data_IF_988452835709
#
_entry.id   IF_988452835709
#
_cell.length_a   1.000
_cell.length_b   1.000
_cell.length_c   1.000
_cell.angle_alpha   90.00
_cell.angle_beta   90.00
_cell.angle_gamma   90.00
#
_symmetry.space_group_name_H-M   'P 1'
#
loop_
_entity.id
_entity.type
_entity.pdbx_description
1 polymer ?
#
# COMPACT_ATOMS: atom_id res chain seq x y z
N UNK A 1 -8.30 26.41 -6.43
CA UNK A 1 -7.88 25.41 -7.01
C UNK A 1 -7.19 24.69 -6.18
N UNK A 2 -6.16 24.42 -4.87
CA UNK A 2 -5.48 23.21 -4.55
C UNK A 2 -6.90 22.71 -3.69
N UNK A 3 -7.98 23.50 -3.13
CA UNK A 3 -8.84 23.07 -2.24
C UNK A 3 -9.61 21.77 -3.07
N UNK A 4 -9.61 22.20 -4.34
CA UNK A 4 -10.72 21.21 -5.45
C UNK A 4 -9.81 19.86 -5.48
N UNK A 5 -8.30 19.77 -5.68
CA UNK A 5 -7.16 18.63 -6.33
C UNK A 5 -6.95 18.32 -5.25
N UNK A 6 -7.30 18.62 -3.71
CA UNK A 6 -7.17 17.71 -2.21
C UNK A 6 -8.42 16.99 -2.08
N UNK A 7 -10.12 17.43 -2.26
CA UNK A 7 -10.90 16.76 -2.40
C UNK A 7 -11.34 15.74 -3.34
N UNK A 8 -10.48 15.62 -4.15
CA UNK A 8 -10.53 14.28 -5.26
C UNK A 8 -9.26 13.67 -5.33
N UNK A 9 -8.50 14.11 -4.68
CA UNK A 9 -7.35 13.39 -4.21
C UNK A 9 -7.03 11.93 -3.95
N UNK A 10 -7.61 11.76 -2.97
CA UNK A 10 -8.20 10.25 -2.58
C UNK A 10 -8.52 9.05 -3.36
N UNK A 11 -9.57 9.71 -4.84
CA UNK A 11 -10.46 9.27 -5.80
C UNK A 11 -9.36 9.03 -6.65
N UNK A 12 -8.30 10.05 -7.26
CA UNK A 12 -7.39 9.57 -8.06
C UNK A 12 -6.15 9.09 -7.79
N UNK A 13 -5.88 8.90 -6.37
CA UNK A 13 -4.69 7.88 -6.01
C UNK A 13 -5.37 6.70 -6.05
N UNK A 14 -6.48 6.23 -6.27
CA UNK A 14 -7.42 5.21 -5.72
C UNK A 14 -7.46 4.49 -7.58
N UNK A 15 -7.95 5.56 -8.46
CA UNK A 15 -8.04 5.27 -9.54
C UNK A 15 -6.24 5.01 -11.06
N UNK A 16 -5.55 5.81 -9.84
CA UNK A 16 -4.13 5.85 -10.33
C UNK A 16 -3.75 4.43 -9.98
N UNK A 17 -4.15 3.95 -8.50
CA UNK A 17 -3.79 2.59 -8.28
C UNK A 17 -4.45 0.98 -8.83
N UNK A 18 -6.03 1.64 -9.43
CA UNK A 18 -6.56 0.47 -9.93
C UNK A 18 -6.41 0.22 -11.52
N UNK A 19 -5.64 1.57 -12.22
CA UNK A 19 -5.29 1.34 -13.53
C UNK A 19 -3.72 0.41 -13.19
N UNK A 20 -2.23 0.83 -12.35
CA UNK A 20 -1.49 0.21 -12.19
C UNK A 20 -1.61 -1.37 -11.96
N UNK A 21 -2.70 -1.60 -10.94
CA UNK A 21 -3.29 -3.24 -10.15
C UNK A 21 -3.70 -3.88 -11.62
N UNK A 22 -4.16 -3.42 -12.47
CA UNK A 22 -4.56 -3.64 -13.87
C UNK A 22 -3.70 -3.75 -14.93
N UNK A 23 -2.74 -3.97 -15.07
CA UNK A 23 -1.24 -4.11 -16.04
C UNK A 23 -0.56 -5.02 -16.19
N UNK A 24 -0.96 -6.12 -17.36
CA UNK A 24 -0.70 -7.45 -17.57
C UNK A 24 0.53 -7.71 -17.29
N UNK A 25 0.61 -9.08 -16.72
CA UNK A 25 2.14 -9.09 -16.53
C UNK A 25 3.20 -9.49 -17.76
N UNK A 26 2.61 -9.98 -19.16
CA UNK A 26 3.05 -9.83 -20.69
C UNK A 26 4.02 -8.94 -20.53
N UNK A 27 3.13 -7.24 -20.27
CA UNK A 27 4.22 -6.26 -20.23
C UNK A 27 5.18 -6.15 -20.27
N UNK A 28 5.87 -6.79 -19.28
CA UNK A 28 7.10 -7.38 -18.22
C UNK A 28 8.02 -8.25 -19.02
N UNK A 29 7.71 -8.46 -19.97
CA UNK A 29 8.28 -9.90 -20.62
C UNK A 29 9.92 -9.55 -20.60
N UNK A 30 11.08 -9.93 -20.12
CA UNK A 30 12.22 -9.61 -20.19
C UNK A 30 12.51 -9.03 -19.17
N UNK A 31 11.91 -8.59 -17.86
CA UNK A 31 12.08 -7.21 -17.18
C UNK A 31 11.99 -8.43 -16.04
N UNK A 32 13.16 -8.74 -15.49
CA UNK A 32 13.51 -9.45 -13.79
C UNK A 32 12.57 -8.95 -12.11
N UNK A 33 11.06 -9.17 -12.09
CA UNK A 33 10.51 -8.52 -11.13
C UNK A 33 10.25 -9.62 -10.28
N UNK A 34 10.12 -9.20 -8.45
CA UNK A 34 10.08 -10.40 -7.62
C UNK A 34 8.32 -10.38 -7.48
N UNK A 35 8.08 -11.41 -7.51
CA UNK A 35 6.58 -12.30 -7.10
C UNK A 35 6.87 -12.69 -5.59
N UNK A 36 6.08 -11.62 -4.83
CA UNK A 36 6.23 -11.75 -3.51
C UNK A 36 4.75 -12.23 -2.93
N UNK A 37 4.49 -13.40 -2.74
CA UNK A 37 3.49 -14.65 -2.21
C UNK A 37 2.92 -14.89 -0.92
N UNK A 38 4.41 -14.68 -0.38
CA UNK A 38 4.13 -14.43 1.41
C UNK A 38 5.52 -13.43 2.14
N UNK A 39 4.66 -12.15 1.71
CA UNK A 39 4.90 -10.85 2.45
C UNK A 39 4.95 -10.77 3.72
N UNK A 40 4.58 -11.81 4.39
CA UNK A 40 4.93 -11.84 5.74
C UNK A 40 6.11 -12.59 6.41
N UNK A 41 6.31 -13.68 6.13
CA UNK A 41 7.18 -14.54 5.74
C UNK A 41 8.32 -14.14 5.67
N UNK A 42 8.31 -13.29 4.23
CA UNK A 42 9.92 -12.57 3.85
C UNK A 42 10.09 -11.30 4.58
N UNK A 43 8.93 -10.14 5.41
CA UNK A 43 9.58 -9.39 6.28
C UNK A 43 10.30 -9.91 7.72
N UNK A 44 9.61 -11.35 8.07
CA UNK A 44 9.92 -11.88 9.51
C UNK A 44 11.59 -12.25 8.74
N UNK A 45 11.94 -12.52 7.83
CA UNK A 45 13.38 -13.42 7.66
C UNK A 45 14.52 -12.20 7.45
N UNK A 46 14.07 -11.17 6.94
CA UNK A 46 14.82 -9.56 7.02
C UNK A 46 14.79 -9.07 8.54
N UNK A 47 13.91 -9.36 9.49
CA UNK A 47 13.92 -8.91 10.87
C UNK A 47 14.61 -9.85 11.92
N UNK A 48 14.48 -10.84 11.42
CA UNK A 48 15.48 -12.14 12.17
C UNK A 48 17.06 -11.89 11.92
N UNK A 49 17.18 -11.33 10.44
CA UNK A 49 18.94 -11.28 9.89
C UNK A 49 19.15 -9.69 10.77
N UNK A 50 18.49 -8.87 11.01
CA UNK A 50 18.95 -7.45 12.15
C UNK A 50 19.35 -8.10 13.39
N UNK A 51 19.10 -8.76 14.15
CA UNK A 51 19.46 -9.59 15.31
C UNK A 51 19.04 -8.37 16.49
N UNK A 52 18.29 -7.82 16.06
CA UNK A 52 18.04 -6.76 17.21
C UNK A 52 16.54 -6.92 17.70
N UNK A 53 15.87 -7.88 18.66
CA UNK A 53 14.55 -8.06 19.15
C UNK A 53 13.98 -7.38 19.68
N UNK A 54 12.91 -6.81 18.88
CA UNK A 54 12.04 -5.95 19.43
C UNK A 54 10.67 -6.65 20.09
N UNK A 55 10.12 -6.47 21.28
CA UNK A 55 8.97 -6.91 21.67
C UNK A 55 7.46 -6.76 20.57
N UNK A 56 7.35 -5.58 20.47
CA UNK A 56 6.43 -4.70 20.35
C UNK A 56 6.07 -5.25 18.31
N UNK A 57 7.31 -5.48 17.76
CA UNK A 57 7.37 -6.38 16.52
C UNK A 57 7.48 -7.98 16.40
N UNK A 58 7.68 -8.68 17.15
CA UNK A 58 7.04 -9.69 18.13
C UNK A 58 5.72 -10.12 18.13
N UNK A 59 5.41 -9.14 18.64
CA UNK A 59 3.46 -9.07 19.22
C UNK A 59 3.04 -9.07 17.71
N UNK A 60 3.53 -7.24 16.36
CA UNK A 60 2.80 -7.77 15.37
C UNK A 60 2.71 -8.41 14.34
N UNK A 61 4.22 -9.27 14.67
CA UNK A 61 3.92 -10.64 13.33
C UNK A 61 2.90 -11.37 13.91
N UNK A 62 2.70 -11.82 15.39
CA UNK A 62 2.39 -12.81 16.33
C UNK A 62 0.60 -12.50 15.96
N UNK A 63 0.05 -10.98 15.53
CA UNK A 63 -1.12 -10.84 15.44
C UNK A 63 -1.54 -10.68 13.58
N UNK A 64 -0.33 -10.27 13.32
CA UNK A 64 -0.51 -10.35 11.43
C UNK A 64 -1.10 -11.95 10.88
N UNK A 65 0.47 -12.70 11.88
CA UNK A 65 -0.30 -14.21 11.13
C UNK A 65 -1.63 -14.85 11.59
N UNK A 66 -2.16 -14.53 13.00
CA UNK A 66 -3.44 -15.15 13.39
C UNK A 66 -4.54 -14.22 12.94
N UNK A 67 -4.32 -13.24 11.79
CA UNK A 67 -4.94 -12.32 11.15
C UNK A 67 -4.97 -12.11 9.48
N UNK A 68 -3.50 -13.19 9.39
CA UNK A 68 -3.29 -12.61 7.58
C UNK A 68 -5.04 -13.03 6.39
N UNK A 69 -5.30 -12.00 6.22
CA UNK A 69 -6.04 -12.09 4.96
C UNK A 69 -5.84 -13.38 3.64
N UNK A 70 -6.96 -14.01 3.27
CA UNK A 70 -6.31 -15.04 1.89
C UNK A 70 -6.05 -14.30 0.48
N UNK A 71 -4.53 -14.33 0.36
CA UNK A 71 -4.49 -13.27 -0.34
C UNK A 71 -4.97 -14.21 -1.79
N UNK A 72 -5.57 -13.55 -2.58
CA UNK A 72 -6.47 -14.17 -3.61
C UNK A 72 -5.55 -14.18 -4.99
N UNK A 73 -4.46 -13.19 -5.53
CA UNK A 73 -4.34 -12.54 -6.81
C UNK A 73 -2.98 -12.39 -6.51
N UNK A 74 -1.97 -12.06 -7.48
CA UNK A 74 -0.67 -11.73 -7.35
C UNK A 74 -0.84 -10.53 -8.89
N UNK A 75 -0.54 -9.13 -8.30
CA UNK A 75 -1.12 -8.26 -9.38
C UNK A 75 0.71 -7.17 -9.11
N UNK A 76 0.86 -6.59 -10.80
CA UNK A 76 1.81 -5.61 -10.97
C UNK A 76 1.22 -4.43 -9.65
N UNK A 77 2.34 -4.29 -8.76
CA UNK A 77 2.09 -3.30 -7.47
C UNK A 77 3.56 -2.30 -7.25
N UNK A 78 3.35 -1.09 -7.14
CA UNK A 78 4.07 -0.31 -6.78
C UNK A 78 5.06 -0.25 -5.63
N UNK A 79 4.47 -0.79 -4.53
CA UNK A 79 4.99 -1.26 -3.35
C UNK A 79 5.22 0.29 -2.68
N UNK A 80 5.98 1.28 -3.35
CA UNK A 80 5.89 2.64 -2.40
C UNK A 80 5.02 3.35 -2.53
N UNK A 81 3.80 3.65 -2.72
CA UNK A 81 2.98 4.20 -3.00
C UNK A 81 2.18 4.99 -2.19
N UNK A 82 3.01 6.52 -2.16
CA UNK A 82 2.87 7.12 -0.98
C UNK A 82 3.44 8.82 -1.49
N UNK A 83 2.01 9.88 -0.61
CA UNK A 83 2.15 11.18 -1.01
C UNK A 83 3.45 11.72 -1.42
N UNK A 84 4.99 11.40 -0.85
CA UNK A 84 6.00 12.03 -0.98
C UNK A 84 6.45 11.35 -2.68
N UNK A 85 5.69 10.46 -3.42
CA UNK A 85 6.69 9.68 -4.54
C UNK A 85 5.12 10.29 -5.25
N UNK A 86 4.25 11.30 -5.16
CA UNK A 86 2.74 11.60 -5.87
C UNK A 86 3.07 12.74 -7.19
N UNK A 87 3.52 13.04 -8.22
CA UNK A 87 3.59 14.39 -8.60
C UNK A 87 2.36 15.14 -8.73
N UNK A 88 1.67 16.16 -7.90
CA UNK A 88 0.46 16.37 -8.13
C UNK A 88 0.19 17.70 -8.29
N UNK A 89 -0.64 18.44 -8.46
CA UNK A 89 -0.94 20.32 -8.98
C UNK A 89 -2.28 20.32 -8.95
N UNK A 90 -2.56 21.59 -9.38
CA UNK A 90 -4.18 22.33 -8.91
C UNK A 90 -4.83 21.15 -9.96
N UNK A 91 -4.53 20.48 -10.61
CA UNK A 91 -5.58 19.33 -11.47
C UNK A 91 -5.87 18.23 -11.17
N UNK A 92 -5.00 17.90 -10.02
CA UNK A 92 -5.11 16.50 -9.26
C UNK A 92 -4.01 15.75 -9.40
N UNK A 93 -3.65 14.50 -9.22
CA UNK A 93 -2.56 13.54 -9.42
C UNK A 93 -2.04 13.32 -11.17
N UNK A 94 -1.31 13.40 -11.48
CA UNK A 94 0.16 13.95 -13.00
C UNK A 94 0.70 12.82 -12.76
N UNK A 95 1.04 12.32 -11.69
CA UNK A 95 2.40 11.25 -12.21
C UNK A 95 2.78 10.60 -10.63
N UNK A 96 2.95 9.39 -10.62
CA UNK A 96 3.96 8.48 -9.97
C UNK A 96 4.72 8.05 -10.43
N UNK A 97 5.70 8.20 -9.42
CA UNK A 97 7.29 8.35 -9.24
C UNK A 97 8.04 7.04 -8.19
N UNK A 98 9.03 6.79 -8.31
CA UNK A 98 9.96 5.85 -7.28
C UNK A 98 9.24 4.43 -7.90
N UNK A 99 9.65 3.93 -8.47
CA UNK A 99 9.10 2.53 -9.30
C UNK A 99 9.99 0.97 -8.72
N UNK A 100 10.76 1.47 -7.73
CA UNK A 100 12.41 1.06 -8.02
C UNK A 100 12.19 0.06 -6.65
N UNK A 101 11.02 -0.43 -6.01
CA UNK A 101 10.25 -1.31 -5.48
C UNK A 101 9.10 -1.99 -5.77
N UNK A 102 9.17 -1.55 -7.39
CA UNK A 102 7.93 -1.99 -7.91
C UNK A 102 8.03 -3.90 -7.72
N UNK A 103 6.89 -4.45 -7.84
CA UNK A 103 7.28 -5.78 -7.89
C UNK A 103 5.37 -6.67 -8.45
N UNK A 104 5.12 -7.89 -8.15
CA UNK A 104 4.40 -8.78 -8.47
C UNK A 104 4.04 -9.01 -6.76
N UNK A 105 2.63 -8.55 -6.44
CA UNK A 105 2.04 -9.29 -4.91
C UNK A 105 0.64 -8.76 -5.02
N UNK A 106 0.16 -8.76 -3.50
CA UNK A 106 -1.32 -8.16 -3.38
C UNK A 106 -1.66 -7.09 -3.46
N UNK A 107 -2.28 -6.57 -4.56
CA UNK A 107 -2.64 -5.06 -4.65
C UNK A 107 -3.22 -4.14 -3.57
N UNK A 108 -4.15 -4.92 -2.36
CA UNK A 108 -3.99 -4.31 -1.23
C UNK A 108 -3.11 -3.53 -0.43
N UNK A 109 -1.98 -4.25 -0.68
CA UNK A 109 -0.47 -3.67 0.12
C UNK A 109 -0.26 -2.20 -0.28
N UNK A 110 -0.23 -1.44 -1.46
CA UNK A 110 -0.61 -0.48 -1.68
C UNK A 110 -1.46 0.48 -1.47
N UNK A 111 -2.67 0.24 -1.18
CA UNK A 111 -3.22 0.95 -0.40
C UNK A 111 -3.56 0.64 1.23
N UNK A 112 -2.76 -0.37 1.46
CA UNK A 112 -2.69 -0.34 2.90
C UNK A 112 -0.99 0.34 3.61
N UNK A 113 -0.47 0.53 2.01
CA UNK A 113 0.29 1.61 2.49
C UNK A 113 0.98 3.11 2.66
N UNK A 114 -0.15 3.43 1.59
CA UNK A 114 -1.14 4.94 2.12
C UNK A 114 -1.47 5.15 3.49
N UNK A 115 -1.95 4.09 4.21
CA UNK A 115 -2.64 4.36 5.45
C UNK A 115 -1.53 4.37 6.51
N UNK A 116 -0.34 3.88 6.47
CA UNK A 116 0.72 4.27 7.74
C UNK A 116 0.65 5.25 7.78
N UNK A 117 1.07 5.33 9.04
CA UNK A 117 0.78 6.62 10.13
C UNK A 117 1.80 7.49 9.93
N UNK A 118 3.31 7.17 9.55
CA UNK A 118 4.34 7.91 8.87
C UNK A 118 4.07 8.78 7.78
N UNK A 119 3.06 8.81 7.17
CA UNK A 119 2.49 9.28 5.77
C UNK A 119 1.62 10.28 6.27
N UNK A 120 0.71 10.21 7.51
CA UNK A 120 0.01 11.30 7.53
C UNK A 120 0.17 12.40 8.05
N UNK A 121 1.36 13.03 8.19
CA UNK A 121 1.82 14.29 8.61
C UNK A 121 1.47 14.66 9.91
N UNK A 122 0.85 14.34 10.82
CA UNK A 122 -0.07 14.46 12.07
C UNK A 122 -1.48 14.40 12.22
N UNK A 123 -2.00 14.54 10.85
CA UNK A 123 -3.27 14.44 10.50
C UNK A 123 -4.05 12.85 11.18
N UNK A 124 -4.96 13.08 11.74
CA UNK A 124 -6.03 12.07 12.21
C UNK A 124 -6.92 11.42 11.08
N UNK A 125 -6.61 11.79 10.01
CA UNK A 125 -7.65 11.34 8.59
C UNK A 125 -6.66 9.95 8.53
N UNK A 126 -6.92 8.68 8.09
CA UNK A 126 -6.39 7.92 7.83
C UNK A 126 -5.35 7.04 6.48
N UNK A 127 -6.30 7.89 5.82
CA UNK A 127 -5.54 7.90 4.17
C UNK A 127 -4.61 9.00 4.15
N UNK A 128 -3.21 9.13 3.65
CA UNK A 128 -2.38 9.96 3.31
C UNK A 128 -2.42 11.20 4.24
N UNK A 129 -3.09 10.96 5.09
CA UNK A 129 -3.56 12.19 6.05
C UNK A 129 -4.69 13.31 5.55
N UNK A 130 -5.37 12.22 4.32
CA UNK A 130 -6.44 13.30 3.47
C UNK A 130 -7.96 12.70 4.41
N UNK A 131 -8.17 11.84 4.23
CA UNK A 131 -9.70 11.16 3.98
C UNK A 131 -9.48 9.68 4.64
N UNK A 132 -10.96 8.87 5.09
CA UNK A 132 -11.14 8.05 5.79
C UNK A 132 -10.78 6.32 5.00
N UNK A 133 -10.77 5.17 5.67
CA UNK A 133 -10.73 4.23 4.86
C UNK A 133 -11.79 3.94 3.85
N UNK A 134 -13.19 4.23 4.04
CA UNK A 134 -14.65 4.04 3.14
C UNK A 134 -14.25 4.74 1.86
N UNK A 135 -13.80 6.20 2.14
CA UNK A 135 -13.78 6.86 0.73
C UNK A 135 -12.66 6.26 -0.39
N UNK A 136 -11.19 5.85 0.71
CA UNK A 136 -10.74 4.63 -0.19
C UNK A 136 -11.44 3.59 -1.02
N UNK A 137 -11.58 2.88 0.08
CA UNK A 137 -12.43 1.88 -0.08
C UNK A 137 -13.68 1.48 -1.54
N UNK A 138 -13.94 2.62 -1.28
CA UNK A 138 -15.39 3.35 -2.46
C UNK A 138 -14.97 3.66 -3.63
N UNK A 139 -14.04 4.03 -3.48
CA UNK A 139 -13.21 4.87 -4.91
C UNK A 139 -12.22 3.14 -5.83
N UNK A 140 -11.66 2.62 -4.94
CA UNK A 140 -10.65 1.60 -5.41
C UNK A 140 -11.81 0.26 -6.05
N UNK A 141 -13.04 0.51 -5.10
CA UNK A 141 -13.96 -0.55 -5.42
C UNK A 141 -14.69 -0.34 -7.06
N UNK A 142 -14.41 0.83 -6.60
CA UNK A 142 -15.80 1.36 -8.22
C UNK A 142 -14.94 1.69 -9.19
N UNK A 143 -13.41 1.82 -9.02
CA UNK A 143 -12.53 1.69 -10.58
C UNK A 143 -11.42 -0.09 -10.66
N UNK A 144 -11.90 -0.43 -9.58
CA UNK A 144 -11.07 -2.04 -10.24
C UNK A 144 -12.35 -2.93 -10.24
N UNK A 145 -13.36 -2.95 -9.61
CA UNK A 145 -14.10 -3.75 -9.69
C UNK A 145 -13.91 -5.06 -8.84
N UNK A 146 -13.01 -4.66 -7.83
CA UNK A 146 -12.18 -5.73 -6.87
C UNK A 146 -12.66 -5.29 -5.02
N UNK A 147 -13.82 -6.47 -4.67
CA UNK A 147 -13.77 -5.87 -3.51
C UNK A 147 -12.82 -5.89 -1.96
N UNK A 148 -12.77 -4.83 -1.65
CA UNK A 148 -11.71 -4.99 -0.16
C UNK A 148 -12.70 -4.53 0.63
N UNK A 149 -12.43 -5.54 1.77
CA UNK A 149 -12.92 -4.92 2.84
C UNK A 149 -12.18 -3.88 4.21
N UNK A 150 -12.80 -3.08 4.71
CA UNK A 150 -11.72 -2.44 5.89
C UNK A 150 -10.92 -3.73 6.72
N UNK A 151 -10.96 -4.58 6.88
CA UNK A 151 -10.17 -5.72 7.91
C UNK A 151 -8.86 -6.27 7.69
N UNK A 152 -9.52 -6.39 5.65
CA UNK A 152 -7.84 -6.04 4.78
C UNK A 152 -6.95 -5.14 4.64
N UNK A 153 -7.89 -3.75 4.49
CA UNK A 153 -7.08 -2.91 4.59
C UNK A 153 -6.51 -2.33 6.13
N UNK A 154 -6.54 -2.64 6.92
CA UNK A 154 -6.26 -2.70 8.65
C UNK A 154 -4.67 -3.48 8.47
N UNK A 155 -5.22 -4.87 7.94
CA UNK A 155 -3.89 -5.86 8.45
C UNK A 155 -2.79 -5.13 7.33
N UNK A 156 -3.03 -4.71 6.27
CA UNK A 156 -2.03 -4.01 5.32
C UNK A 156 -1.33 -2.68 5.62
N UNK A 157 -1.78 -2.23 6.57
CA UNK A 157 -2.02 -1.04 7.18
C UNK A 157 -1.04 -1.56 8.37
N UNK A 158 -0.96 -2.05 9.42
CA UNK A 158 -0.34 -2.64 10.19
C UNK A 158 0.71 -3.24 9.29
N UNK A 159 0.76 -4.46 8.47
CA UNK A 159 2.11 -5.20 8.26
C UNK A 159 2.88 -3.47 7.54
N UNK A 160 2.54 -2.69 6.69
CA UNK A 160 3.00 -1.85 6.39
C UNK A 160 4.27 -0.75 7.44
N UNK A 161 3.08 -0.78 8.96
CA UNK A 161 3.68 0.18 9.66
C UNK A 161 4.44 -0.68 10.72
N UNK A 162 4.64 -2.34 10.42
CA UNK A 162 6.06 -3.19 10.60
C UNK A 162 6.91 -2.59 9.93
N UNK A 163 6.56 -2.77 8.53
CA UNK A 163 7.28 -3.07 7.49
C UNK A 163 8.69 -1.49 7.29
N UNK A 164 7.66 -0.01 8.08
CA UNK A 164 8.40 0.59 8.08
C UNK A 164 9.50 0.66 9.08
N UNK A 165 8.82 0.40 10.28
CA UNK A 165 9.57 0.03 11.48
C UNK A 165 10.55 -0.79 11.72
N UNK A 166 10.67 -1.92 11.14
CA UNK A 166 12.13 -2.54 10.67
C UNK A 166 13.55 -1.84 9.57
N UNK A 167 12.59 -1.10 8.72
CA UNK A 167 13.49 -0.49 7.85
C UNK A 167 14.25 1.02 8.25
N UNK A 168 13.04 1.26 9.30
CA UNK A 168 13.93 2.53 9.57
C UNK A 168 15.00 2.38 10.69
#
# INVERSE_FOLDING_TARGET
QWEHARENLIHDMAKALAAIHKIDRSQFEGIELSDIRDPLSSLKSIYEALDDPHPTFDFAFRWLKANQPKISESTFVHGDFRLGNLLIDTSGLNAVLDWEIAQFGDPIQDLGWMCVRAWRFGSDQRVAGLGSYDELIESYVKESGKDVSAATLLWWEIFGTLRWGIIC
#
